data_IF_345212654770
#
_entry.id   IF_345212654770
#
_cell.length_a   1.000
_cell.length_b   1.000
_cell.length_c   1.000
_cell.angle_alpha   90.00
_cell.angle_beta   90.00
_cell.angle_gamma   90.00
#
_symmetry.space_group_name_H-M   'P 1'
#
loop_
_entity.id
_entity.type
_entity.pdbx_description
1 polymer ?
#
# COMPACT_ATOMS: atom_id res chain seq x y z
N UNK A 1 -4.94 1.93 14.66
CA UNK A 1 -5.39 3.28 14.60
C UNK A 1 -4.16 4.42 15.67
N UNK A 2 -3.70 5.52 15.24
CA UNK A 2 -2.44 5.92 15.85
C UNK A 2 -2.65 7.32 16.51
N UNK A 3 -2.44 7.69 17.46
CA UNK A 3 -2.39 9.14 17.97
C UNK A 3 -2.21 10.14 17.54
N UNK A 4 -1.94 11.59 16.93
CA UNK A 4 -1.47 12.75 16.58
C UNK A 4 -1.30 13.36 17.86
N UNK A 5 -0.04 14.59 17.92
CA UNK A 5 0.11 15.38 19.25
C UNK A 5 -1.15 16.57 19.47
N UNK A 6 -1.58 16.62 18.49
CA UNK A 6 -2.73 17.60 18.60
C UNK A 6 -4.09 16.95 19.12
N UNK A 7 -4.52 17.33 20.58
CA UNK A 7 -5.57 16.68 21.50
C UNK A 7 -6.84 16.55 20.46
N UNK A 8 -7.21 15.27 20.76
CA UNK A 8 -8.52 15.08 19.76
C UNK A 8 -8.20 14.68 18.30
N UNK A 9 -7.21 14.59 17.75
CA UNK A 9 -6.62 13.95 16.44
C UNK A 9 -6.10 11.96 16.37
N UNK A 10 -6.92 11.56 15.43
CA UNK A 10 -5.94 10.03 15.31
C UNK A 10 -5.86 10.21 13.72
N UNK A 11 -5.40 9.15 13.60
CA UNK A 11 -5.00 8.64 12.16
C UNK A 11 -5.60 7.21 12.18
N UNK A 12 -5.66 6.88 10.42
CA UNK A 12 -5.64 5.52 10.19
C UNK A 12 -5.14 5.25 8.87
N UNK A 13 -3.95 4.70 8.96
CA UNK A 13 -3.70 3.70 7.67
C UNK A 13 -3.77 2.21 7.48
N UNK A 14 -3.88 2.30 6.27
CA UNK A 14 -4.49 0.86 5.56
C UNK A 14 -4.00 0.84 4.20
N UNK A 15 -4.01 -0.43 3.36
CA UNK A 15 -3.84 -0.75 2.58
C UNK A 15 -5.05 -0.56 2.04
N UNK A 16 -5.60 0.07 0.43
CA UNK A 16 -6.32 0.24 -0.36
C UNK A 16 -6.90 -1.44 -0.69
N UNK A 17 -8.26 -1.52 -0.83
CA UNK A 17 -9.06 -3.00 -0.96
C UNK A 17 -8.48 -3.25 -1.86
N UNK A 18 -8.48 -1.99 -3.46
CA UNK A 18 -7.93 -2.56 -4.67
C UNK A 18 -6.00 -2.90 -4.83
N UNK A 19 -5.48 -2.99 -3.69
CA UNK A 19 -4.22 -3.27 -3.29
C UNK A 19 -3.09 -1.96 -4.29
N UNK A 20 -3.85 -0.95 -4.70
CA UNK A 20 -2.80 -0.05 -5.46
C UNK A 20 -2.63 1.21 -4.78
N UNK A 21 -2.86 1.30 -3.29
CA UNK A 21 -2.60 2.85 -2.52
C UNK A 21 -2.50 2.36 -1.02
N UNK A 22 -2.09 2.87 -0.48
CA UNK A 22 -1.93 3.38 0.91
C UNK A 22 -3.28 3.89 1.14
N UNK A 23 -4.41 4.27 1.66
CA UNK A 23 -4.96 5.09 3.11
C UNK A 23 -5.13 5.55 3.82
N UNK A 24 -4.40 6.92 4.59
CA UNK A 24 -4.42 7.65 5.31
C UNK A 24 -6.18 8.35 5.56
N UNK A 25 -6.47 7.99 6.34
CA UNK A 25 -8.12 8.66 7.82
C UNK A 25 -8.12 9.17 8.92
N UNK A 26 -7.95 10.76 8.55
CA UNK A 26 -8.04 11.47 9.72
C UNK A 26 -9.19 11.72 10.74
N UNK A 27 -9.12 11.26 12.02
CA UNK A 27 -10.17 11.45 12.42
C UNK A 27 -9.90 12.43 13.53
N UNK A 28 -11.21 13.54 13.89
CA UNK A 28 -11.27 14.32 15.35
C UNK A 28 -12.63 13.90 15.69
N UNK A 29 -12.50 13.59 17.31
CA UNK A 29 -13.35 13.27 18.22
C UNK A 29 -13.91 12.12 17.88
N UNK A 30 -13.40 11.09 17.14
CA UNK A 30 -13.69 10.02 16.61
C UNK A 30 -14.87 9.94 15.57
N UNK A 31 -14.92 11.04 15.14
CA UNK A 31 -15.31 11.40 13.50
C UNK A 31 -14.38 11.96 12.11
N UNK A 32 -14.87 11.02 11.32
CA UNK A 32 -13.53 11.28 10.06
C UNK A 32 -13.87 12.52 9.31
N UNK A 33 -12.81 13.46 9.46
CA UNK A 33 -12.61 14.85 9.00
C UNK A 33 -11.86 14.72 7.39
N UNK A 34 -11.40 14.06 7.10
CA UNK A 34 -10.00 13.37 5.93
C UNK A 34 -9.88 12.66 5.74
N UNK A 35 -9.29 12.08 4.51
CA UNK A 35 -8.88 10.83 3.70
C UNK A 35 -7.75 11.36 2.53
N UNK A 36 -6.69 10.82 2.87
CA UNK A 36 -5.58 10.70 1.90
C UNK A 36 -5.21 9.56 1.17
N UNK A 37 -5.65 9.47 -0.64
CA UNK A 37 -4.93 8.46 -0.88
C UNK A 37 -3.45 8.34 -1.74
N UNK A 38 -2.77 7.73 -1.36
CA UNK A 38 -1.10 7.77 -1.69
C UNK A 38 -1.08 6.37 -2.77
N UNK A 39 -0.69 6.71 -3.64
CA UNK A 39 -0.96 5.68 -5.26
C UNK A 39 0.95 5.57 -5.56
N UNK A 40 1.95 6.26 -4.61
CA UNK A 40 3.23 5.46 -5.05
C UNK A 40 3.97 4.77 -4.40
N UNK A 41 4.42 3.92 -4.47
CA UNK A 41 5.21 3.23 -3.36
C UNK A 41 6.92 4.12 -3.05
N UNK A 42 7.16 4.98 -3.73
CA UNK A 42 8.00 5.95 -3.22
C UNK A 42 7.77 6.53 -1.91
N UNK A 43 8.84 5.99 -0.89
CA UNK A 43 8.69 6.49 0.74
C UNK A 43 8.56 8.16 0.68
N UNK A 44 9.76 8.55 0.14
CA UNK A 44 10.02 9.98 0.30
C UNK A 44 8.65 10.54 -0.52
N UNK A 45 8.20 10.56 -1.51
CA UNK A 45 7.16 11.16 -2.01
C UNK A 45 5.88 10.78 -1.22
N UNK A 46 5.81 9.78 -0.70
CA UNK A 46 4.52 9.41 0.25
C UNK A 46 4.42 10.30 1.47
N UNK A 47 5.50 10.46 2.25
CA UNK A 47 5.51 11.23 3.31
C UNK A 47 5.50 12.29 2.84
N UNK A 48 6.24 13.17 1.93
CA UNK A 48 5.80 14.41 1.74
C UNK A 48 4.10 14.77 1.49
N UNK A 49 3.85 13.61 0.86
CA UNK A 49 2.52 14.23 0.84
C UNK A 49 1.65 13.97 1.77
N UNK A 50 1.70 13.51 2.65
CA UNK A 50 1.15 13.41 4.16
C UNK A 50 1.54 14.77 4.92
N UNK A 51 2.65 14.68 5.28
CA UNK A 51 3.23 16.27 5.88
C UNK A 51 2.49 17.31 5.44
N UNK A 52 2.25 17.53 3.77
CA UNK A 52 1.51 18.24 3.11
C UNK A 52 0.11 18.39 2.88
N UNK A 53 -0.73 17.00 3.15
CA UNK A 53 -1.87 16.72 3.96
C UNK A 53 -2.52 16.97 4.90
N UNK A 54 -1.25 17.01 6.18
CA UNK A 54 -1.86 17.03 7.66
C UNK A 54 -1.32 18.88 8.09
N UNK A 55 -0.47 19.39 6.88
CA UNK A 55 -0.61 21.29 7.15
C UNK A 55 -2.00 21.54 6.99
N UNK A 56 -2.58 21.44 6.10
CA UNK A 56 -3.71 21.89 5.86
C UNK A 56 -4.89 21.77 6.81
N UNK A 57 -4.30 20.87 8.01
CA UNK A 57 -5.40 20.97 9.43
C UNK A 57 -4.31 21.52 10.66
N UNK A 58 -3.31 21.78 10.30
CA UNK A 58 -2.53 22.60 11.24
C UNK A 58 -2.22 21.73 11.84
N UNK A 59 -1.68 20.16 11.54
CA UNK A 59 -1.47 19.23 12.12
C UNK A 59 0.70 19.15 11.52
N UNK A 60 0.99 18.54 12.60
CA UNK A 60 2.86 17.66 12.08
C UNK A 60 2.84 16.33 12.01
N UNK A 61 3.32 16.04 11.03
CA UNK A 61 3.83 14.36 10.92
C UNK A 61 4.48 14.18 12.32
N UNK A 62 4.09 12.96 12.81
CA UNK A 62 4.88 12.03 13.83
C UNK A 62 5.18 10.74 13.51
N UNK A 63 6.52 10.33 14.42
CA UNK A 63 7.18 9.03 14.13
C UNK A 63 6.41 7.88 13.83
N UNK A 64 5.30 8.00 14.92
CA UNK A 64 4.32 6.60 14.85
C UNK A 64 3.37 7.06 13.67
N UNK A 65 3.45 7.87 12.50
CA UNK A 65 2.42 7.99 11.74
C UNK A 65 3.23 7.95 10.82
N UNK A 66 3.99 8.46 11.05
CA UNK A 66 5.48 7.78 9.41
C UNK A 66 6.11 6.48 9.22
N UNK A 67 5.76 5.95 10.43
CA UNK A 67 6.33 4.73 10.42
C UNK A 67 4.67 3.80 9.80
N UNK A 68 4.31 4.11 10.53
CA UNK A 68 2.83 3.10 10.02
C UNK A 68 2.68 3.31 8.67
N UNK A 69 2.71 4.67 7.74
CA UNK A 69 2.57 5.13 6.40
C UNK A 69 3.78 4.21 5.80
N UNK A 70 4.99 3.73 6.40
CA UNK A 70 6.17 2.69 5.83
C UNK A 70 6.09 1.63 6.04
N UNK A 71 5.38 1.29 6.57
CA UNK A 71 4.64 -0.39 7.19
C UNK A 71 3.45 -0.93 6.06
N UNK A 72 2.92 0.38 5.50
CA UNK A 72 1.79 -0.01 4.48
C UNK A 72 2.30 -0.28 3.26
N UNK A 73 3.04 0.76 2.97
CA UNK A 73 4.13 0.98 1.79
C UNK A 73 4.48 -0.39 1.38
N UNK A 74 5.52 -0.93 2.26
CA UNK A 74 5.94 -2.29 2.34
C UNK A 74 5.05 -3.13 1.76
N UNK A 75 4.19 -3.50 3.00
CA UNK A 75 2.94 -4.56 2.66
C UNK A 75 2.50 -3.97 1.19
N UNK A 76 1.92 -2.82 0.89
CA UNK A 76 1.89 -2.54 -0.89
C UNK A 76 2.60 -3.10 -1.57
N UNK A 77 4.17 -2.88 -1.72
CA UNK A 77 5.23 -3.33 -2.17
C UNK A 77 5.47 -4.38 -2.72
N UNK A 78 5.16 -5.60 -1.81
CA UNK A 78 5.28 -6.59 -1.46
C UNK A 78 4.04 -7.61 -1.70
N UNK A 79 2.80 -7.49 -1.96
CA UNK A 79 1.78 -7.22 -2.61
C UNK A 79 1.36 -7.18 -4.10
N UNK A 80 1.97 -6.12 -4.65
CA UNK A 80 2.34 -6.22 -5.81
C UNK A 80 3.71 -6.98 -6.65
N UNK A 81 4.37 -7.62 -6.20
CA UNK A 81 5.73 -8.46 -6.44
C UNK A 81 5.11 -9.85 -6.16
N UNK A 82 4.54 -9.64 -4.84
CA UNK A 82 3.57 -11.69 -4.85
C UNK A 82 2.71 -11.39 -5.55
N UNK A 83 1.90 -10.88 -6.07
CA UNK A 83 0.96 -10.51 -7.41
C UNK A 83 1.76 -10.66 -8.81
N UNK A 84 2.64 -10.51 -8.87
CA UNK A 84 3.74 -10.75 -10.41
C UNK A 84 3.99 -12.07 -10.40
N UNK A 85 4.67 -12.71 -9.19
CA UNK A 85 5.28 -13.39 -9.45
C UNK A 85 4.40 -15.08 -9.36
N UNK A 86 2.94 -15.05 -8.61
CA UNK A 86 1.79 -15.65 -9.23
C UNK A 86 1.53 -15.58 -10.51
N UNK A 87 1.42 -14.34 -11.30
CA UNK A 87 1.03 -14.37 -13.02
C UNK A 87 2.13 -14.97 -13.24
N UNK A 88 3.94 -14.83 -13.25
CA UNK A 88 4.35 -15.57 -13.93
C UNK A 88 4.18 -17.15 -14.00
N UNK A 89 3.75 -17.35 -13.44
CA UNK A 89 3.58 -19.20 -13.26
C UNK A 89 2.59 -19.69 -14.56
N UNK A 90 1.82 -18.42 -14.88
CA UNK A 90 1.00 -19.27 -15.83
C UNK A 90 1.24 -19.01 -17.81
N UNK A 91 2.76 -18.56 -17.35
CA UNK A 91 3.50 -18.49 -18.94
C UNK A 91 4.48 -19.79 -18.82
N UNK A 92 4.63 -20.03 -17.93
CA UNK A 92 5.57 -21.57 -17.78
C UNK A 92 5.11 -22.89 -18.50
N UNK A 93 3.64 -23.24 -18.70
CA UNK A 93 3.45 -24.20 -19.04
C UNK A 93 3.57 -24.57 -20.33
N UNK A 94 3.93 -24.06 -21.77
CA UNK A 94 3.81 -24.20 -22.58
C UNK A 94 4.82 -24.70 -23.68
N UNK A 95 5.83 -25.35 -22.58
CA UNK A 95 7.18 -26.25 -23.23
C UNK A 95 7.37 -27.69 -22.66
N UNK A 96 6.17 -28.45 -22.17
CA UNK A 96 6.60 -29.73 -22.99
C UNK A 96 6.06 -29.81 -24.19
N UNK A 97 6.89 -30.27 -24.62
CA UNK A 97 7.06 -30.87 -25.71
C UNK A 97 6.91 -32.35 -25.62
N UNK A 98 5.29 -32.73 -25.99
CA UNK A 98 5.25 -34.10 -26.09
C UNK A 98 6.02 -35.17 -26.71
N UNK A 99 6.90 -36.55 -26.47
CA UNK A 99 7.57 -37.17 -27.26
C UNK A 99 6.60 -37.64 -28.30
N UNK A 100 7.04 -37.29 -29.75
CA UNK A 100 6.43 -38.25 -30.37
C UNK A 100 6.23 -39.90 -30.79
N UNK A 101 5.64 -40.13 -30.41
CA UNK A 101 4.87 -41.40 -30.54
C UNK A 101 4.25 -41.70 -32.07
N UNK A 102 5.06 -42.11 -32.83
CA UNK A 102 4.45 -42.54 -33.85
C UNK A 102 5.30 -43.15 -34.77
N UNK A 103 5.93 -44.23 -34.23
CA UNK A 103 6.33 -45.20 -35.49
C UNK A 103 5.92 -46.60 -34.70
N UNK A 104 4.93 -46.94 -34.92
CA UNK A 104 4.23 -48.40 -35.46
C UNK A 104 4.83 -48.41 -36.79
N UNK A 105 5.48 -49.86 -36.76
CA UNK A 105 5.51 -50.52 -38.03
C UNK A 105 4.96 -50.15 -39.48
#
# INVERSE_FOLDING_TARGET
MIALQKEGFKARVFVTTDERAVGVVLYEDDKSVGGLRIETTDSESALRQVEHWLSNYELELEDELETAVLDELETLERVRTEGADAVGWLGSQSDRRLPASSLIA
#
